data_IF_991465796451
#
_entry.id   IF_991465796451
#
_cell.length_a   1.000
_cell.length_b   1.000
_cell.length_c   1.000
_cell.angle_alpha   90.00
_cell.angle_beta   90.00
_cell.angle_gamma   90.00
#
_symmetry.space_group_name_H-M   'P 1'
#
loop_
_entity.id
_entity.type
_entity.pdbx_description
1 polymer ?
#
# COMPACT_ATOMS: atom_id res chain seq x y z
N UNK A 1 4.90 -11.97 -9.71
CA UNK A 1 5.46 -11.01 -8.35
C UNK A 1 4.46 -11.96 -6.83
N UNK A 2 4.87 -11.72 -6.16
CA UNK A 2 4.61 -12.45 -4.77
C UNK A 2 4.88 -11.28 -3.71
N UNK A 3 3.65 -11.48 -3.23
CA UNK A 3 3.13 -10.51 -1.84
C UNK A 3 3.70 -11.15 -0.67
N UNK A 4 4.84 -10.54 -0.22
CA UNK A 4 5.30 -11.22 1.31
C UNK A 4 4.49 -10.77 2.68
N UNK A 5 4.52 -9.27 2.76
CA UNK A 5 3.60 -8.68 3.42
C UNK A 5 2.80 -7.46 3.28
N UNK A 6 1.97 -7.42 4.06
CA UNK A 6 0.89 -6.17 3.91
C UNK A 6 1.29 -5.41 5.54
N UNK A 7 1.53 -4.12 5.51
CA UNK A 7 1.48 -3.28 6.76
C UNK A 7 0.36 -2.14 6.20
N UNK A 8 -0.74 -2.14 7.20
CA UNK A 8 -2.08 -1.28 7.25
C UNK A 8 -1.67 -0.45 9.04
N UNK A 9 -1.23 1.37 8.45
CA UNK A 9 -1.35 1.72 9.77
C UNK A 9 -3.29 2.95 9.52
N UNK A 10 -3.57 3.06 10.14
CA UNK A 10 -5.01 3.65 10.71
C UNK A 10 -5.93 3.43 8.92
N UNK A 11 -5.97 2.29 8.70
CA UNK A 11 -6.48 2.41 7.10
C UNK A 11 -7.88 1.39 7.31
N UNK A 12 -8.90 2.43 6.30
CA UNK A 12 -10.27 1.89 6.71
C UNK A 12 -10.48 1.27 7.81
N UNK A 13 -11.53 0.05 8.09
CA UNK A 13 -11.63 -0.66 9.83
C UNK A 13 -10.37 -0.76 10.25
N UNK A 14 -8.63 -0.85 10.23
CA UNK A 14 -8.02 -1.17 10.64
C UNK A 14 -7.46 0.11 11.76
N UNK A 15 -7.60 -0.28 12.85
CA UNK A 15 -7.16 1.16 13.50
C UNK A 15 -5.84 0.67 14.61
N UNK A 16 -4.97 1.71 14.28
CA UNK A 16 -3.13 1.59 14.70
C UNK A 16 -2.67 0.35 13.26
N UNK A 17 -1.69 -0.14 13.81
CA UNK A 17 -1.01 -0.71 13.34
C UNK A 17 -1.24 -2.40 13.55
N UNK A 18 -1.14 -2.78 11.94
CA UNK A 18 -2.13 -3.82 11.45
C UNK A 18 -0.67 -4.83 10.66
N UNK A 19 -0.53 -6.18 10.80
CA UNK A 19 0.39 -6.47 9.73
C UNK A 19 0.20 -8.18 9.61
N UNK A 20 0.22 -8.08 8.03
CA UNK A 20 -0.34 -9.22 7.48
C UNK A 20 0.77 -10.07 6.95
N UNK A 21 1.78 -11.14 7.61
CA UNK A 21 3.00 -11.92 7.31
C UNK A 21 2.44 -13.16 6.14
N UNK A 22 2.83 -13.12 4.85
CA UNK A 22 2.79 -14.31 3.97
C UNK A 22 4.55 -14.75 3.79
N UNK A 23 5.52 -14.41 4.84
CA UNK A 23 6.86 -14.93 4.20
C UNK A 23 7.23 -16.06 4.45
N UNK A 24 5.75 -17.22 5.50
CA UNK A 24 6.13 -18.27 6.18
C UNK A 24 5.31 -19.25 5.26
N UNK A 25 5.03 -19.21 3.88
CA UNK A 25 4.25 -19.70 3.52
C UNK A 25 5.23 -20.71 2.44
N UNK A 26 4.75 -22.21 2.47
CA UNK A 26 5.67 -23.25 1.97
C UNK A 26 5.43 -22.63 -0.15
N UNK A 27 7.28 -22.68 -0.44
CA UNK A 27 7.47 -22.27 -1.72
C UNK A 27 6.01 -22.93 -2.85
N UNK A 28 5.74 -24.15 -2.24
CA UNK A 28 4.69 -24.93 -3.37
C UNK A 28 3.68 -24.98 -3.59
N UNK A 29 3.44 -24.21 -2.31
CA UNK A 29 1.68 -23.37 -2.26
C UNK A 29 1.95 -21.88 -2.32
N UNK A 30 1.18 -21.39 -3.90
CA UNK A 30 1.27 -19.91 -3.88
C UNK A 30 -0.22 -19.08 -4.05
N UNK A 31 -0.60 -19.84 -3.38
CA UNK A 31 -1.85 -19.55 -2.94
C UNK A 31 -2.57 -19.00 -1.60
N UNK A 32 -3.05 -18.03 -1.50
CA UNK A 32 -3.43 -17.52 0.31
C UNK A 32 -4.54 -17.20 0.36
N UNK A 33 -6.25 -17.86 1.14
CA UNK A 33 -6.86 -17.90 0.93
C UNK A 33 -7.42 -16.61 2.31
N UNK A 34 -7.92 -15.93 2.00
CA UNK A 34 -8.14 -14.53 2.95
C UNK A 34 -9.96 -15.01 3.06
N UNK A 35 -9.93 -15.58 4.12
CA UNK A 35 -11.53 -15.39 4.56
C UNK A 35 -12.18 -14.46 5.45
N UNK A 36 -13.65 -14.56 6.05
CA UNK A 36 -14.23 -13.28 7.21
C UNK A 36 -15.62 -13.31 6.34
N UNK A 37 -15.98 -13.13 7.70
CA UNK A 37 -17.76 -12.08 7.25
C UNK A 37 -17.18 -10.88 6.89
N UNK A 38 -18.69 -10.61 5.83
CA UNK A 38 -18.65 -9.34 5.30
C UNK A 38 -18.42 -8.05 6.15
N UNK A 39 -17.61 -7.40 5.88
CA UNK A 39 -17.44 -6.41 7.34
C UNK A 39 -16.38 -6.23 7.78
N UNK A 40 -15.15 -7.82 7.70
CA UNK A 40 -14.04 -8.02 8.26
C UNK A 40 -13.26 -7.26 7.66
N UNK A 41 -12.87 -6.86 6.81
CA UNK A 41 -11.36 -6.02 6.43
C UNK A 41 -10.89 -6.77 4.99
N UNK A 42 -11.91 -7.40 4.63
CA UNK A 42 -11.30 -8.00 2.96
C UNK A 42 -10.88 -7.14 2.10
N UNK A 43 -12.29 -6.38 1.78
CA UNK A 43 -12.22 -5.15 0.62
C UNK A 43 -11.26 -4.45 1.24
N UNK A 44 -10.90 -4.36 2.17
CA UNK A 44 -10.02 -3.26 2.72
C UNK A 44 -8.61 -3.41 2.29
N UNK A 45 -8.21 -4.77 2.87
CA UNK A 45 -6.96 -5.33 2.24
C UNK A 45 -6.69 -5.34 0.76
N UNK A 46 -7.93 -5.65 -0.15
CA UNK A 46 -7.56 -5.50 -1.64
C UNK A 46 -7.55 -4.17 -1.83
N UNK A 47 -8.18 -3.32 -1.20
CA UNK A 47 -8.35 -1.85 -1.64
C UNK A 47 -6.23 -1.12 -1.61
N UNK A 48 -5.64 -1.50 -0.58
CA UNK A 48 -4.82 -1.39 0.17
C UNK A 48 -3.29 -1.72 -0.72
N UNK A 49 -3.77 -3.12 -1.12
CA UNK A 49 -2.54 -3.65 -2.39
C UNK A 49 -2.77 -2.74 -3.70
N UNK A 50 -3.69 -2.44 -3.88
CA UNK A 50 -4.19 -1.79 -5.02
C UNK A 50 -3.78 -0.47 -5.34
N UNK A 51 -3.92 0.60 -3.82
CA UNK A 51 -3.26 1.94 -3.74
C UNK A 51 -1.79 1.38 -3.77
N UNK A 52 -1.26 0.87 -2.99
CA UNK A 52 0.10 0.80 -2.72
C UNK A 52 0.59 0.12 -4.35
N UNK A 53 0.31 -0.19 -4.90
CA UNK A 53 0.81 -0.92 -6.19
C UNK A 53 0.89 0.45 -7.08
N UNK A 54 -0.21 1.05 -7.41
CA UNK A 54 -0.79 2.24 -8.69
C UNK A 54 -0.94 3.39 -7.94
N UNK A 55 -1.30 3.75 -6.34
CA UNK A 55 -1.96 5.16 -6.42
C UNK A 55 -2.66 5.33 -7.02
N UNK A 56 -3.03 6.93 -7.19
CA UNK A 56 -4.42 7.35 -8.29
C UNK A 56 -4.64 6.46 -9.09
N UNK A 57 -3.79 5.86 -9.82
CA UNK A 57 -4.45 4.60 -11.05
C UNK A 57 -5.51 3.58 -10.52
N UNK A 58 -5.37 3.33 -9.31
CA UNK A 58 -5.93 2.04 -8.46
C UNK A 58 -7.86 2.86 -8.75
N UNK A 59 -8.03 4.03 -8.66
CA UNK A 59 -9.03 4.32 -9.13
C UNK A 59 -9.49 5.23 -10.27
N UNK A 60 -8.19 4.74 -11.30
CA UNK A 60 -8.48 5.34 -12.68
C UNK A 60 -8.15 6.67 -12.57
N UNK A 61 -7.50 7.27 -11.79
CA UNK A 61 -6.91 8.57 -11.70
C UNK A 61 -5.37 8.59 -12.33
N UNK A 62 -5.37 9.87 -13.32
CA UNK A 62 -4.12 10.01 -13.98
C UNK A 62 -2.69 9.94 -13.05
N UNK A 63 -3.41 11.23 -11.59
CA UNK A 63 -2.46 11.41 -10.69
C UNK A 63 -3.31 11.92 -9.51
N UNK A 64 -2.40 12.58 -8.71
CA UNK A 64 -3.22 13.02 -7.54
C UNK A 64 -4.03 14.13 -7.74
N UNK A 65 -5.50 14.51 -7.39
CA UNK A 65 -6.47 15.22 -8.45
C UNK A 65 -7.12 15.44 -6.88
N UNK A 66 -8.04 16.10 -6.68
CA UNK A 66 -9.18 15.98 -5.35
C UNK A 66 -9.93 15.10 -5.76
N UNK A 67 -10.04 14.27 -6.61
CA UNK A 67 -11.31 12.72 -6.34
C UNK A 67 -10.37 11.99 -5.91
N UNK A 68 -9.15 12.00 -5.92
CA UNK A 68 -7.89 10.99 -5.52
C UNK A 68 -7.96 11.02 -4.34
N UNK A 69 -8.03 12.58 -3.53
CA UNK A 69 -7.59 13.17 -2.36
C UNK A 69 -8.82 12.85 -1.70
N UNK A 70 -10.33 12.97 -2.32
CA UNK A 70 -11.24 12.50 -1.63
C UNK A 70 -11.55 10.98 -1.24
N UNK A 71 -11.38 10.07 -2.13
CA UNK A 71 -11.02 8.47 -1.93
C UNK A 71 -9.76 8.41 -0.85
N UNK A 72 -8.83 8.56 -0.93
CA UNK A 72 -7.96 8.44 0.34
C UNK A 72 -8.23 9.22 1.66
N UNK A 73 -9.22 10.06 1.90
CA UNK A 73 -9.99 10.76 2.64
C UNK A 73 -10.51 9.59 3.82
N UNK A 74 -11.63 9.09 2.48
CA UNK A 74 -12.11 8.00 3.28
C UNK A 74 -11.81 6.88 3.58
N UNK A 75 -10.33 6.45 2.92
CA UNK A 75 -9.46 5.41 3.30
C UNK A 75 -8.96 5.20 4.59
N UNK A 76 -8.83 6.37 5.30
CA UNK A 76 -8.16 6.74 6.41
C UNK A 76 -8.92 6.60 7.95
N UNK A 77 -8.97 5.82 8.33
CA UNK A 77 -9.52 5.59 9.81
C UNK A 77 -10.12 6.59 10.74
N UNK A 78 -11.47 6.23 10.79
CA UNK A 78 -11.90 7.40 11.51
C UNK A 78 -11.69 7.67 12.73
N UNK A 79 -11.14 6.54 13.74
CA UNK A 79 -10.83 7.22 14.89
C UNK A 79 -9.27 8.08 14.46
N UNK A 80 -8.13 7.99 13.33
CA UNK A 80 -7.34 8.96 13.45
C UNK A 80 -7.91 10.15 13.26
N UNK A 81 -8.88 11.05 12.64
CA UNK A 81 -9.56 12.93 12.62
C UNK A 81 -10.09 12.65 14.26
N UNK A 82 -10.34 12.03 15.33
CA UNK A 82 -10.46 12.01 16.83
C UNK A 82 -9.06 12.58 17.44
N UNK A 83 -7.96 12.77 16.65
CA UNK A 83 -6.34 12.79 17.22
C UNK A 83 -6.17 13.77 16.16
N UNK A 84 -4.89 14.89 17.23
CA UNK A 84 -4.51 15.93 16.59
C UNK A 84 -3.00 15.71 15.45
N UNK A 85 -3.00 14.38 15.08
CA UNK A 85 -2.32 13.46 14.10
C UNK A 85 -2.92 12.80 13.27
N UNK A 86 -3.36 13.24 11.84
CA UNK A 86 -4.29 12.60 11.51
C UNK A 86 -3.59 11.72 10.34
N UNK A 87 -3.10 10.39 10.17
CA UNK A 87 -1.96 9.73 9.98
C UNK A 87 -3.06 8.34 9.21
N UNK A 88 -2.19 8.02 8.10
CA UNK A 88 -2.26 6.97 7.43
C UNK A 88 -1.68 6.36 6.87
N UNK A 89 -1.34 5.18 6.85
CA UNK A 89 -0.03 4.34 5.87
C UNK A 89 -0.51 3.06 5.35
N UNK A 90 -0.15 2.67 3.97
CA UNK A 90 -0.22 1.38 3.95
C UNK A 90 1.32 0.66 3.02
N UNK A 91 1.63 -0.20 3.45
CA UNK A 91 3.17 -0.49 2.94
C UNK A 91 2.71 -2.50 2.76
N UNK A 92 3.38 -2.59 1.34
CA UNK A 92 3.67 -3.72 0.67
C UNK A 92 5.11 -4.33 0.17
N UNK A 93 5.09 -5.04 1.10
CA UNK A 93 6.28 -6.39 0.37
C UNK A 93 6.05 -6.99 -0.30
N UNK A 94 7.10 -7.24 -1.65
CA UNK A 94 7.05 -8.02 -2.51
C UNK A 94 8.11 -8.48 -3.34
N UNK A 95 8.03 -9.58 -3.95
CA UNK A 95 9.10 -10.25 -4.83
C UNK A 95 9.17 -10.06 -6.18
N UNK A 96 9.71 -9.61 -6.69
CA UNK A 96 9.51 -10.15 -7.98
C UNK A 96 10.88 -10.24 -9.09
N UNK A 97 10.79 -10.95 -9.95
CA UNK A 97 12.00 -11.33 -11.23
C UNK A 97 12.37 -10.69 -12.18
N UNK A 98 13.01 -9.93 -11.50
CA UNK A 98 14.28 -8.80 -12.68
C UNK A 98 15.15 -9.14 -13.13
N UNK A 99 15.99 -9.24 -14.86
CA UNK A 99 16.57 -9.87 -15.29
C UNK A 99 17.35 -10.90 -14.74
N UNK A 100 16.13 -12.19 -14.57
CA UNK A 100 16.74 -13.24 -14.00
C UNK A 100 17.05 -13.86 -12.25
N UNK A 101 16.53 -12.52 -11.93
CA UNK A 101 17.08 -11.87 -10.12
C UNK A 101 16.04 -11.65 -9.13
N UNK A 102 15.66 -12.59 -8.37
CA UNK A 102 14.57 -12.18 -7.51
C UNK A 102 15.21 -10.75 -6.64
N UNK A 103 14.13 -9.97 -6.72
CA UNK A 103 14.38 -8.52 -6.33
C UNK A 103 12.95 -8.48 -5.33
N UNK A 104 13.27 -7.98 -3.74
CA UNK A 104 12.50 -7.78 -3.06
C UNK A 104 11.85 -5.79 -3.12
N UNK A 105 11.02 -5.80 -2.82
CA UNK A 105 10.77 -4.44 -3.10
C UNK A 105 9.43 -4.21 -1.63
N UNK A 106 9.91 -3.03 -1.17
CA UNK A 106 8.99 -2.58 0.21
C UNK A 106 8.64 -1.62 -0.69
N UNK A 107 7.08 -0.97 -0.79
CA UNK A 107 6.21 0.36 -1.34
C UNK A 107 5.66 0.57 -0.61
N UNK A 108 6.06 1.90 0.23
CA UNK A 108 4.75 2.84 1.22
C UNK A 108 4.60 3.97 0.97
N UNK A 109 3.37 3.80 1.29
CA UNK A 109 2.34 5.21 1.00
C UNK A 109 2.03 5.66 2.00
N UNK A 110 1.86 6.64 2.66
CA UNK A 110 2.01 7.29 3.52
C UNK A 110 0.57 8.66 3.64
N UNK A 111 -0.23 9.13 4.37
CA UNK A 111 -1.20 9.88 4.13
C UNK A 111 -0.96 11.08 5.53
N UNK A 112 -0.65 11.99 5.33
CA UNK A 112 -1.12 13.09 6.60
C UNK A 112 -2.20 14.15 6.09
N UNK A 113 -3.18 14.36 7.04
CA UNK A 113 -4.01 15.16 6.96
C UNK A 113 -4.42 15.91 8.16
N UNK A 114 -3.71 15.74 8.96
CA UNK A 114 -3.20 16.28 10.60
C UNK A 114 -3.71 18.80 9.96
N UNK A 115 -3.18 19.00 9.23
CA UNK A 115 -3.24 20.14 8.62
C UNK A 115 -4.70 20.33 7.84
N UNK A 116 -5.70 19.64 7.80
CA UNK A 116 -6.52 19.93 7.09
C UNK A 116 -6.55 19.70 4.90
N UNK A 117 -5.48 19.42 4.68
CA UNK A 117 -4.44 18.99 3.46
C UNK A 117 -4.08 18.11 3.47
N UNK A 118 -4.52 17.06 2.53
CA UNK A 118 -3.72 15.78 2.33
C UNK A 118 -2.13 15.86 1.90
N UNK A 119 -1.59 15.41 2.30
CA UNK A 119 0.00 15.41 2.13
C UNK A 119 0.24 13.61 1.64
N UNK A 120 0.97 13.20 0.92
CA UNK A 120 0.84 11.32 0.37
C UNK A 120 2.80 12.18 0.29
N UNK A 121 3.31 10.61 0.87
CA UNK A 121 4.79 10.59 0.71
C UNK A 121 4.70 9.36 0.08
N UNK A 122 5.09 8.72 -1.19
CA UNK A 122 5.63 7.59 -2.02
C UNK A 122 6.94 7.49 -1.56
N UNK A 123 7.28 6.19 -1.26
CA UNK A 123 8.70 5.65 -1.30
C UNK A 123 9.27 4.39 -1.47
N UNK A 124 9.91 4.08 -1.77
CA UNK A 124 10.38 1.86 -2.49
C UNK A 124 11.91 2.23 -2.01
N UNK A 125 11.95 0.87 -1.40
CA UNK A 125 13.06 -0.02 -1.15
C UNK A 125 13.34 -1.08 -2.08
N UNK A 126 14.55 -1.13 -2.29
CA UNK A 126 14.97 -2.30 -3.33
C UNK A 126 16.07 -3.11 -2.72
N UNK A 127 15.67 -4.49 -2.20
CA UNK A 127 16.47 -5.20 -1.23
C UNK A 127 16.66 -4.29 -0.03
N UNK A 128 15.84 -3.58 0.39
CA UNK A 128 16.53 -2.87 1.53
C UNK A 128 17.00 -1.47 1.55
N UNK A 129 17.04 -0.93 -0.31
CA UNK A 129 17.92 0.28 -0.43
C UNK A 129 16.73 1.76 -0.84
N UNK A 130 16.38 2.86 -0.22
CA UNK A 130 15.62 3.59 -0.57
C UNK A 130 16.28 4.04 -2.13
N UNK A 131 15.32 3.45 -2.75
CA UNK A 131 14.95 4.25 -4.50
C UNK A 131 14.99 5.57 -4.48
N UNK A 132 15.87 6.19 -5.20
CA UNK A 132 15.58 7.71 -5.71
C UNK A 132 14.64 8.29 -6.94
N UNK A 133 14.47 9.47 -7.36
CA UNK A 133 12.79 9.76 -8.11
C UNK A 133 13.29 9.05 -9.19
N UNK A 134 14.32 8.94 -9.82
CA UNK A 134 14.19 8.68 -11.20
C UNK A 134 14.17 6.70 -11.15
N UNK A 135 14.62 6.12 -10.34
CA UNK A 135 14.49 4.39 -10.03
C UNK A 135 13.05 4.26 -9.34
N UNK A 136 12.37 5.03 -8.45
CA UNK A 136 10.99 5.08 -8.59
C UNK A 136 10.33 5.55 -9.65
N UNK A 137 10.67 6.13 -10.61
CA UNK A 137 9.56 6.24 -11.93
C UNK A 137 9.73 5.56 -12.77
N UNK A 138 10.85 4.57 -12.63
CA UNK A 138 11.07 2.99 -13.61
C UNK A 138 10.58 2.20 -13.28
N UNK A 139 10.73 2.41 -12.04
CA UNK A 139 9.89 0.72 -11.52
C UNK A 139 8.32 1.02 -11.34
N UNK A 140 8.29 1.92 -11.39
CA UNK A 140 6.84 2.33 -11.15
C UNK A 140 5.97 2.58 -12.94
N UNK A 141 6.49 2.20 -13.76
CA UNK A 141 6.59 2.08 -15.10
C UNK A 141 6.72 0.31 -15.56
N UNK A 142 7.47 -0.53 -15.02
CA UNK A 142 7.61 -1.42 -14.90
C UNK A 142 6.27 -2.36 -14.23
N UNK A 143 5.95 -1.68 -13.43
CA UNK A 143 4.78 -2.32 -12.66
C UNK A 143 3.16 -2.39 -13.30
N UNK A 144 3.14 -1.05 -14.33
CA UNK A 144 1.82 -1.02 -15.03
C UNK A 144 2.02 -1.40 -16.59
N UNK A 145 3.49 -2.57 -16.78
CA UNK A 145 3.57 -2.85 -17.63
C UNK A 145 2.82 -4.49 -17.46
#
# INVERSE_FOLDING_TARGET
MKINKIVLYNFNSFEGLNEFDFSNTNQKKNIILIGGKNGAGKTSLFTAIKIALYGPLAFGYVGINPYYIAKIKECINSKAFQTNKVESRVQITISLVVEREVKNYEITREWDYSKQKLVENYSVKADGKLLDDQEVSYFQNYLQL
#
